data_IF_016891881896
#
_entry.id   IF_016891881896
#
_cell.length_a   1.000
_cell.length_b   1.000
_cell.length_c   1.000
_cell.angle_alpha   90.00
_cell.angle_beta   90.00
_cell.angle_gamma   90.00
#
_symmetry.space_group_name_H-M   'P 1'
#
loop_
_entity.id
_entity.type
_entity.pdbx_description
1 polymer ?
#
# COMPACT_ATOMS: atom_id res chain seq x y z
N UNK A 1 -0.08 -58.75 23.90
CA UNK A 1 0.21 -57.83 22.55
C UNK A 1 -0.72 -56.68 22.83
N UNK A 2 -0.36 -55.25 22.62
CA UNK A 2 -0.93 -54.67 23.30
C UNK A 2 -1.15 -53.15 22.03
N UNK A 3 -1.51 -52.66 21.70
CA UNK A 3 -1.71 -51.85 20.42
C UNK A 3 -1.32 -50.55 20.83
N UNK A 4 0.00 -49.77 20.32
CA UNK A 4 0.34 -48.22 20.85
C UNK A 4 -0.76 -47.56 20.83
N UNK A 5 -0.39 -46.48 21.36
CA UNK A 5 -1.56 -45.01 21.53
C UNK A 5 -1.19 -44.58 20.26
N UNK A 6 -2.17 -43.88 19.89
CA UNK A 6 -1.76 -43.32 18.27
C UNK A 6 -1.58 -41.55 18.60
N UNK A 7 -0.46 -41.46 18.72
CA UNK A 7 -0.26 -39.59 18.78
C UNK A 7 -0.70 -39.36 17.81
N UNK A 8 -2.40 -38.15 18.33
CA UNK A 8 -2.76 -36.99 17.55
C UNK A 8 -2.18 -36.33 18.13
N UNK A 9 -1.36 -35.82 16.57
CA UNK A 9 -1.01 -34.20 16.63
C UNK A 9 -1.62 -33.41 16.60
N UNK A 10 -1.54 -33.00 18.46
CA UNK A 10 -2.80 -31.71 17.81
C UNK A 10 -2.50 -30.37 17.15
N UNK A 11 -3.35 -30.07 15.67
CA UNK A 11 -3.07 -28.55 15.04
C UNK A 11 -2.54 -27.93 16.06
N UNK A 12 -1.40 -27.58 16.49
CA UNK A 12 -0.90 -26.13 16.95
C UNK A 12 -1.27 -24.67 15.42
N UNK A 13 -2.83 -24.45 15.66
CA UNK A 13 -3.06 -23.21 15.44
C UNK A 13 -2.14 -22.41 15.26
N UNK A 14 -1.16 -21.84 14.87
CA UNK A 14 -0.45 -20.87 15.23
C UNK A 14 -2.06 -19.50 15.13
N UNK A 15 -2.05 -18.34 15.86
CA UNK A 15 -2.55 -17.36 16.16
C UNK A 15 -2.23 -16.92 14.97
N UNK A 16 -3.57 -16.74 14.16
CA UNK A 16 -3.60 -15.98 12.99
C UNK A 16 -3.50 -14.72 13.83
N UNK A 17 -2.64 -13.66 13.63
CA UNK A 17 -2.65 -12.67 13.85
C UNK A 17 -3.20 -11.67 13.47
N UNK A 18 -4.82 -11.63 14.01
CA UNK A 18 -5.93 -10.92 13.83
C UNK A 18 -5.22 -9.65 13.40
N UNK A 19 -5.56 -9.49 12.21
CA UNK A 19 -5.12 -8.23 11.66
C UNK A 19 -5.77 -6.76 12.35
N UNK A 20 -4.48 -5.79 12.36
CA UNK A 20 -5.28 -4.61 12.69
C UNK A 20 -6.60 -4.31 11.91
N UNK A 21 -7.57 -3.23 12.56
CA UNK A 21 -8.08 -3.00 11.17
C UNK A 21 -7.53 -2.04 10.08
N UNK A 22 -7.89 -2.81 8.97
CA UNK A 22 -7.24 -1.92 7.69
C UNK A 22 -7.88 -0.55 7.88
N UNK A 23 -7.06 0.34 7.98
CA UNK A 23 -7.04 1.70 8.14
C UNK A 23 -8.27 1.91 6.96
N UNK A 24 -9.15 2.82 7.24
CA UNK A 24 -9.91 3.43 6.15
C UNK A 24 -9.03 4.18 4.76
N UNK A 25 -9.49 4.22 4.09
CA UNK A 25 -8.57 4.38 2.76
C UNK A 25 -9.28 5.84 2.83
N UNK A 26 -7.93 6.97 2.26
CA UNK A 26 -7.68 8.26 2.36
C UNK A 26 -8.06 8.54 0.80
N UNK A 27 -8.62 9.84 0.51
CA UNK A 27 -8.50 10.45 -0.67
C UNK A 27 -7.70 11.53 -0.61
N UNK A 28 -6.93 11.62 -2.19
CA UNK A 28 -5.81 12.63 -2.60
C UNK A 28 -6.33 13.25 -3.66
N UNK A 29 -6.12 14.43 -3.47
CA UNK A 29 -6.61 15.34 -4.35
C UNK A 29 -5.04 15.85 -5.21
N UNK A 30 -5.16 15.60 -6.38
CA UNK A 30 -3.54 15.69 -7.10
C UNK A 30 -4.31 17.31 -8.35
N UNK A 31 -3.47 18.14 -8.08
CA UNK A 31 -2.86 19.27 -8.98
C UNK A 31 -1.66 18.97 -9.84
N UNK A 32 -2.01 18.71 -11.33
CA UNK A 32 -0.75 18.98 -11.69
C UNK A 32 -0.22 20.28 -12.60
N UNK A 33 1.08 20.27 -12.86
CA UNK A 33 1.59 21.54 -13.50
C UNK A 33 1.02 21.82 -14.39
N UNK A 34 0.23 21.31 -15.48
CA UNK A 34 -0.34 21.15 -16.70
C UNK A 34 -2.27 21.55 -16.36
N UNK A 35 -2.46 21.65 -15.27
CA UNK A 35 -3.96 22.28 -14.93
C UNK A 35 -4.38 21.18 -14.69
N UNK A 36 -4.58 20.03 -14.82
CA UNK A 36 -5.36 19.12 -14.59
C UNK A 36 -5.30 18.42 -13.08
N UNK A 37 -6.30 17.91 -12.89
CA UNK A 37 -7.56 17.68 -11.20
C UNK A 37 -7.58 15.87 -11.16
N UNK A 38 -6.75 15.40 -10.04
CA UNK A 38 -7.20 14.17 -10.27
C UNK A 38 -7.70 13.75 -8.72
N UNK A 39 -8.48 13.31 -8.54
CA UNK A 39 -9.05 12.31 -7.22
C UNK A 39 -9.22 11.08 -6.78
N UNK A 40 -8.14 10.46 -6.18
CA UNK A 40 -7.67 9.46 -5.70
C UNK A 40 -8.07 8.84 -4.47
N UNK A 41 -8.96 7.26 -4.35
CA UNK A 41 -8.68 6.63 -3.11
C UNK A 41 -7.85 5.72 -3.27
N UNK A 42 -7.05 5.76 -1.52
CA UNK A 42 -5.48 4.86 -1.77
C UNK A 42 -5.71 4.62 0.12
N UNK A 43 -5.03 3.23 0.05
CA UNK A 43 -4.94 2.43 1.19
C UNK A 43 -4.20 3.34 1.71
N UNK A 44 -3.87 3.18 3.42
CA UNK A 44 -3.07 3.69 4.64
C UNK A 44 -1.62 3.48 3.85
N UNK A 45 -1.27 2.00 3.66
CA UNK A 45 -0.27 1.63 3.49
C UNK A 45 0.25 1.71 1.92
N UNK A 46 -0.41 3.20 1.29
CA UNK A 46 0.00 3.82 0.14
C UNK A 46 1.51 4.17 0.23
N UNK A 47 2.01 4.04 -0.76
CA UNK A 47 3.84 4.64 -0.97
C UNK A 47 3.58 5.31 -2.50
N UNK A 48 4.73 6.05 -2.09
CA UNK A 48 4.85 7.37 -2.97
C UNK A 48 5.41 6.31 -4.58
N UNK A 49 5.92 5.71 -4.19
CA UNK A 49 5.98 5.30 -5.67
C UNK A 49 5.00 4.68 -6.25
N UNK A 50 4.17 3.85 -5.32
CA UNK A 50 2.80 3.24 -6.29
C UNK A 50 2.23 4.49 -6.63
N UNK A 51 1.79 5.33 -5.98
CA UNK A 51 1.34 6.56 -6.36
C UNK A 51 2.13 7.09 -7.60
N UNK A 52 3.31 7.50 -7.94
CA UNK A 52 4.19 7.87 -9.01
C UNK A 52 3.36 6.60 -10.09
N UNK A 53 3.41 5.18 -10.05
CA UNK A 53 2.98 4.27 -11.18
C UNK A 53 1.33 4.45 -11.56
N UNK A 54 0.84 5.17 -10.89
CA UNK A 54 -0.75 5.13 -10.90
C UNK A 54 -0.92 6.03 -11.80
N UNK A 55 -0.28 7.66 -11.66
CA UNK A 55 -0.26 8.59 -12.33
C UNK A 55 0.71 8.76 -13.27
N UNK A 56 1.72 7.89 -13.27
CA UNK A 56 2.39 7.70 -14.67
C UNK A 56 1.41 7.03 -15.98
N UNK A 57 0.62 6.11 -15.61
CA UNK A 57 0.03 5.88 -16.21
C UNK A 57 -1.26 6.67 -16.79
N UNK A 58 -1.95 6.90 -16.00
CA UNK A 58 -2.83 8.42 -16.21
C UNK A 58 -2.36 9.43 -17.07
N UNK A 59 -1.16 9.87 -16.85
CA UNK A 59 -0.07 10.99 -17.28
C UNK A 59 0.36 10.54 -18.75
N UNK A 60 0.43 9.50 -19.03
CA UNK A 60 1.33 8.79 -20.03
C UNK A 60 2.75 8.96 -19.90
N UNK A 61 3.22 9.78 -18.64
CA UNK A 61 4.39 10.11 -18.25
C UNK A 61 5.24 9.15 -17.58
N UNK A 62 6.06 9.03 -18.28
CA UNK A 62 6.96 8.34 -17.40
C UNK A 62 7.40 8.14 -15.98
N UNK A 63 6.98 7.69 -14.64
CA UNK A 63 7.25 7.73 -13.51
C UNK A 63 8.53 8.41 -13.10
N UNK A 64 9.49 8.39 -13.71
CA UNK A 64 11.00 8.86 -13.04
C UNK A 64 11.35 10.37 -13.92
N UNK A 65 10.41 10.87 -14.72
CA UNK A 65 9.74 12.74 -14.45
C UNK A 65 8.77 12.60 -13.77
N UNK A 66 8.23 12.23 -12.77
CA UNK A 66 7.26 12.47 -11.63
C UNK A 66 7.86 12.67 -10.62
N UNK A 67 7.92 14.32 -10.35
CA UNK A 67 8.00 15.07 -8.81
C UNK A 67 6.25 15.34 -8.21
N UNK A 68 6.72 14.36 -7.17
CA UNK A 68 5.09 14.74 -5.68
C UNK A 68 5.37 15.81 -4.71
N UNK A 69 4.59 16.46 -4.56
CA UNK A 69 5.06 17.67 -3.89
C UNK A 69 3.38 17.90 -2.62
N UNK A 70 3.93 17.34 -1.34
CA UNK A 70 2.61 17.70 -0.30
C UNK A 70 2.67 18.89 0.46
N UNK A 71 2.02 19.54 0.17
CA UNK A 71 1.87 21.24 1.07
C UNK A 71 3.52 22.09 0.42
N UNK A 72 3.75 22.28 -0.49
CA UNK A 72 4.40 22.13 -1.24
C UNK A 72 6.31 21.96 -1.04
N UNK A 73 6.30 20.82 -0.03
CA UNK A 73 7.17 20.03 0.06
C UNK A 73 7.62 18.83 -0.37
N UNK A 74 8.39 18.92 -0.85
CA UNK A 74 8.88 17.27 -1.96
C UNK A 74 8.59 16.25 -0.92
N UNK A 75 8.27 15.42 -1.30
CA UNK A 75 7.60 13.97 -0.78
C UNK A 75 8.85 12.95 -1.42
N UNK A 76 10.11 13.03 -0.37
CA UNK A 76 10.88 11.96 -0.65
C UNK A 76 10.46 10.07 -1.24
N UNK A 77 11.02 9.36 -1.52
CA UNK A 77 11.12 8.28 -1.05
C UNK A 77 11.05 7.17 0.41
N UNK A 78 10.32 7.12 0.98
CA UNK A 78 10.39 6.10 2.23
C UNK A 78 12.12 5.13 2.30
N UNK A 79 12.57 5.92 2.72
CA UNK A 79 13.97 4.84 3.11
C UNK A 79 13.92 3.51 3.80
N UNK A 80 14.26 2.40 3.20
CA UNK A 80 14.00 0.91 3.41
C UNK A 80 14.35 0.57 5.09
#
# INVERSE_FOLDING_TARGET
MDPQPSARSCSRGAPACEGLPAEPPMNLYIHTTTGARYELSVPGEETVEGLKRRLSQRLKVPKERLALLHKESRIPPRSP
#
